data_IF_294733845490
#
_entry.id   IF_294733845490
#
_cell.length_a   1.000
_cell.length_b   1.000
_cell.length_c   1.000
_cell.angle_alpha   90.00
_cell.angle_beta   90.00
_cell.angle_gamma   90.00
#
_symmetry.space_group_name_H-M   'P 1'
#
loop_
_entity.id
_entity.type
_entity.pdbx_description
1 polymer ?
#
# COMPACT_ATOMS: atom_id res chain seq x y z
N UNK A 1 0.16 -8.70 -14.94
CA UNK A 1 -0.81 -8.08 -14.15
C UNK A 1 0.93 -7.02 -13.72
N UNK A 2 0.53 -5.79 -13.40
CA UNK A 2 1.96 -4.97 -13.38
C UNK A 2 2.57 -5.20 -11.76
N UNK A 3 4.13 -4.85 -11.91
CA UNK A 3 4.73 -5.62 -10.87
C UNK A 3 5.33 -3.69 -10.13
N UNK A 4 5.53 -3.72 -9.02
CA UNK A 4 6.34 -2.85 -8.49
C UNK A 4 7.90 -3.01 -8.34
N UNK A 5 8.47 -2.57 -8.31
CA UNK A 5 9.94 -2.21 -8.43
C UNK A 5 10.29 -3.05 -6.77
N UNK A 6 11.10 -3.84 -7.09
CA UNK A 6 11.53 -4.85 -5.45
C UNK A 6 12.37 -3.36 -4.91
N UNK A 7 13.06 -2.37 -5.20
CA UNK A 7 13.64 -1.31 -4.39
C UNK A 7 12.22 -0.89 -3.39
N UNK A 8 11.26 -0.56 -3.65
CA UNK A 8 10.31 -0.38 -2.95
C UNK A 8 9.82 -0.56 -1.60
N UNK A 9 9.93 0.10 -0.41
CA UNK A 9 9.88 -0.63 1.15
C UNK A 9 8.32 -0.90 1.23
N UNK A 10 8.06 -1.51 0.19
CA UNK A 10 6.08 -2.20 -0.12
C UNK A 10 5.95 -3.24 0.14
N UNK A 11 4.70 -3.82 0.86
CA UNK A 11 4.52 -5.72 1.49
C UNK A 11 3.05 -5.17 0.66
N UNK A 12 3.15 -6.26 -0.41
CA UNK A 12 1.67 -7.39 -0.67
C UNK A 12 0.61 -7.35 0.73
N UNK A 13 -0.29 -7.25 1.72
CA UNK A 13 -0.84 -7.53 2.39
C UNK A 13 -2.03 -9.21 2.44
N UNK A 14 -1.65 -10.00 3.40
CA UNK A 14 -1.85 -11.35 2.74
C UNK A 14 -3.46 -11.09 3.40
N UNK A 15 -4.11 -10.70 4.36
CA UNK A 15 -5.30 -10.72 4.82
C UNK A 15 -6.17 -9.52 5.18
N UNK A 16 -6.21 -8.08 3.99
CA UNK A 16 -6.81 -7.12 4.08
C UNK A 16 -7.66 -6.81 3.34
N UNK A 17 -9.59 -7.05 4.17
CA UNK A 17 -10.94 -7.15 2.71
C UNK A 17 -10.44 -6.29 1.49
N UNK A 18 -9.90 -4.81 2.23
CA UNK A 18 -10.00 -4.03 1.14
C UNK A 18 -8.50 -3.29 0.37
N UNK A 19 -7.84 -3.70 0.90
CA UNK A 19 -6.12 -3.16 0.43
C UNK A 19 -5.01 -4.47 0.45
N UNK A 20 -4.78 -4.19 -0.90
CA UNK A 20 -3.65 -5.01 -1.40
C UNK A 20 -2.20 -4.51 -0.95
N UNK A 21 -1.81 -3.55 -0.61
CA UNK A 21 -0.50 -3.23 -0.45
C UNK A 21 0.04 -1.83 0.89
N UNK A 22 0.72 -2.24 1.32
CA UNK A 22 1.59 -1.21 1.76
C UNK A 22 2.87 -0.76 1.75
N UNK A 23 3.17 0.78 1.68
CA UNK A 23 4.49 1.01 1.89
C UNK A 23 4.88 2.23 3.00
N UNK A 24 5.78 1.65 2.80
CA UNK A 24 6.21 2.19 4.25
C UNK A 24 6.74 3.75 3.68
N UNK A 25 6.96 5.05 4.31
CA UNK A 25 8.03 6.32 4.17
C UNK A 25 8.58 6.56 5.16
N UNK A 26 9.76 6.43 6.29
CA UNK A 26 10.03 6.62 7.03
C UNK A 26 9.20 5.83 8.51
N UNK A 27 8.50 6.85 9.29
CA UNK A 27 7.38 6.57 10.16
C UNK A 27 5.76 6.82 10.25
N UNK A 28 5.56 6.78 8.83
CA UNK A 28 4.30 7.11 8.36
C UNK A 28 3.93 5.61 7.24
N UNK A 29 3.01 4.97 7.65
CA UNK A 29 2.34 4.19 6.94
C UNK A 29 1.11 4.26 5.50
N UNK A 30 1.65 3.73 4.50
CA UNK A 30 0.67 4.17 3.63
C UNK A 30 0.22 2.69 2.99
N UNK A 31 -1.32 2.92 3.18
CA UNK A 31 -2.27 1.72 2.46
C UNK A 31 -2.76 2.09 1.83
N UNK A 32 -2.81 1.29 0.32
CA UNK A 32 -3.58 1.44 -1.02
C UNK A 32 -4.08 0.15 -1.75
N UNK A 33 -4.64 0.31 -2.84
CA UNK A 33 -4.85 -0.38 -3.67
C UNK A 33 -4.64 -0.10 -4.78
N UNK A 34 -4.67 -0.99 -6.03
CA UNK A 34 -4.34 -0.58 -7.67
C UNK A 34 -5.38 -1.47 -8.35
N UNK A 35 -5.90 -0.53 -9.23
CA UNK A 35 -6.57 -1.23 -10.36
C UNK A 35 -5.81 -1.19 -11.52
N UNK A 36 -5.26 -2.26 -11.97
CA UNK A 36 -4.11 -2.54 -13.05
C UNK A 36 -4.64 -2.47 -14.45
N UNK A 37 -6.38 -2.51 -14.37
CA UNK A 37 -7.20 -2.27 -15.64
C UNK A 37 -7.32 -1.20 -16.02
N UNK A 38 -7.70 -0.22 -14.75
CA UNK A 38 -7.41 1.55 -15.25
C UNK A 38 -7.01 2.38 -14.93
N UNK A 39 -4.88 1.50 -14.67
CA UNK A 39 -4.04 1.96 -14.14
C UNK A 39 -4.17 3.04 -12.83
N UNK A 40 -5.16 2.53 -12.20
CA UNK A 40 -5.45 3.90 -10.97
C UNK A 40 -4.73 3.46 -9.75
N UNK A 41 -4.40 3.86 -8.41
CA UNK A 41 -3.87 3.71 -7.25
C UNK A 41 -4.87 4.40 -5.98
N UNK A 42 -5.40 3.81 -5.62
CA UNK A 42 -6.22 4.41 -4.26
C UNK A 42 -5.89 4.55 -3.40
N UNK A 43 -5.16 5.57 -2.69
CA UNK A 43 -4.86 5.48 -1.13
C UNK A 43 -6.10 5.63 -0.34
N UNK A 44 -6.38 4.75 0.62
CA UNK A 44 -7.41 4.44 1.52
C UNK A 44 -6.90 4.98 2.88
N UNK A 45 -5.66 4.58 3.34
CA UNK A 45 -5.47 5.10 4.28
C UNK A 45 -3.56 6.02 4.60
N UNK A 46 -3.25 7.13 5.27
CA UNK A 46 -2.21 7.34 5.49
C UNK A 46 -1.77 7.94 7.04
N UNK A 47 -1.46 7.60 7.88
CA UNK A 47 -1.29 8.05 9.48
C UNK A 47 0.45 7.64 9.23
N UNK A 48 0.60 7.83 10.89
CA UNK A 48 1.63 7.86 11.32
C UNK A 48 1.97 6.37 12.22
N UNK A 49 3.38 5.40 12.36
CA UNK A 49 3.03 4.18 12.87
C UNK A 49 2.19 4.15 13.76
N UNK A 50 2.11 4.97 14.80
CA UNK A 50 1.63 5.00 15.94
C UNK A 50 0.08 4.81 15.69
N UNK A 51 -0.59 5.43 14.50
CA UNK A 51 -1.81 5.45 14.50
C UNK A 51 -2.11 4.23 13.32
N UNK A 52 -2.07 3.63 12.47
CA UNK A 52 -2.47 2.49 11.73
C UNK A 52 -1.78 0.98 12.46
N UNK A 53 -0.95 0.74 13.58
CA UNK A 53 -0.97 -0.44 14.24
C UNK A 53 -2.07 -0.32 15.66
#
# INVERSE_FOLDING_TARGET
>A
MGEFPEYLPLKKLKNHPVSNFRLRSGNYRIIFDVDWTKNEIYILKIGHRRDIY
#
